data_IF_209114486553
#
_entry.id   IF_209114486553
#
_cell.length_a   1.000
_cell.length_b   1.000
_cell.length_c   1.000
_cell.angle_alpha   90.00
_cell.angle_beta   90.00
_cell.angle_gamma   90.00
#
_symmetry.space_group_name_H-M   'P 1'
#
loop_
_entity.id
_entity.type
_entity.pdbx_description
1 polymer ?
#
# COMPACT_ATOMS: atom_id res chain seq x y z
N UNK A 1 1.25 -35.20 20.36
CA UNK A 1 2.68 -36.38 19.82
C UNK A 1 3.73 -35.67 19.31
N UNK A 2 5.16 -36.04 19.92
CA UNK A 2 5.58 -35.96 19.39
C UNK A 2 6.28 -36.78 18.09
N UNK A 3 6.52 -36.17 16.54
CA UNK A 3 7.31 -36.51 15.54
C UNK A 3 8.84 -35.91 16.10
N UNK A 4 9.40 -37.53 14.97
CA UNK A 4 10.69 -37.10 14.40
C UNK A 4 10.65 -36.71 12.88
N UNK A 5 10.98 -35.86 12.65
CA UNK A 5 11.49 -35.28 11.63
C UNK A 5 12.45 -35.45 11.10
N UNK A 6 12.83 -36.28 9.91
CA UNK A 6 14.14 -35.99 9.16
C UNK A 6 14.48 -35.29 7.85
N UNK A 7 16.02 -34.45 7.95
CA UNK A 7 15.70 -34.15 6.50
C UNK A 7 16.26 -34.89 5.40
N UNK A 8 15.69 -34.44 4.12
CA UNK A 8 15.34 -35.33 3.09
C UNK A 8 17.12 -35.50 2.97
N UNK A 9 17.90 -34.86 3.19
CA UNK A 9 19.52 -35.52 2.91
C UNK A 9 20.06 -36.59 4.11
N UNK A 10 19.42 -37.09 4.78
CA UNK A 10 19.56 -38.01 5.95
C UNK A 10 18.32 -39.48 5.47
N UNK A 11 17.98 -39.37 4.19
CA UNK A 11 17.35 -40.21 4.03
C UNK A 11 17.95 -41.01 2.61
N UNK A 12 17.50 -41.86 2.17
CA UNK A 12 17.93 -42.91 1.00
C UNK A 12 16.55 -42.99 0.40
N UNK A 13 16.67 -42.74 -1.35
CA UNK A 13 15.69 -43.09 -1.63
C UNK A 13 14.17 -41.88 -2.17
N UNK A 14 14.59 -40.73 -1.54
CA UNK A 14 13.41 -39.88 -1.41
C UNK A 14 14.08 -39.32 -2.95
N UNK A 15 12.80 -39.02 -3.61
CA UNK A 15 12.99 -38.53 -4.81
C UNK A 15 13.56 -37.12 -4.57
N UNK A 16 14.35 -36.47 -5.27
CA UNK A 16 14.32 -34.89 -5.11
C UNK A 16 13.32 -33.94 -5.20
N UNK A 17 13.07 -33.59 -3.75
CA UNK A 17 11.72 -32.54 -3.90
C UNK A 17 11.80 -31.03 -4.89
N UNK A 18 10.65 -31.30 -6.15
CA UNK A 18 10.49 -30.72 -7.16
C UNK A 18 9.81 -29.43 -6.03
N UNK A 19 10.59 -28.40 -6.07
CA UNK A 19 9.91 -27.35 -5.25
C UNK A 19 8.54 -26.50 -6.61
N UNK A 20 7.51 -27.03 -6.12
CA UNK A 20 6.63 -27.09 -6.66
C UNK A 20 6.04 -25.40 -7.22
N UNK A 21 6.51 -24.51 -6.23
CA UNK A 21 6.16 -23.29 -5.81
C UNK A 21 6.45 -22.19 -7.42
N UNK A 22 5.56 -22.63 -8.20
CA UNK A 22 5.18 -21.71 -9.26
C UNK A 22 5.00 -20.23 -8.78
N UNK A 23 6.56 -19.81 -9.24
CA UNK A 23 6.66 -17.83 -8.80
C UNK A 23 5.38 -17.47 -9.39
N UNK A 24 4.63 -16.97 -8.53
CA UNK A 24 3.02 -15.96 -8.93
C UNK A 24 3.40 -14.58 -9.81
N UNK A 25 2.68 -14.56 -11.32
CA UNK A 25 3.18 -13.40 -11.33
C UNK A 25 1.96 -12.07 -10.35
N UNK A 26 2.85 -11.86 -9.91
CA UNK A 26 2.10 -10.63 -8.67
C UNK A 26 1.43 -9.75 -9.53
N UNK A 27 -0.29 -9.17 -9.17
CA UNK A 27 -0.78 -8.88 -9.73
C UNK A 27 -0.41 -7.01 -9.37
N UNK A 28 0.54 -6.20 -9.25
CA UNK A 28 0.87 -4.73 -8.59
C UNK A 28 -0.79 -3.97 -9.10
N UNK A 29 -0.98 -3.59 -10.14
CA UNK A 29 -1.76 -2.63 -10.76
C UNK A 29 -3.20 -3.10 -9.77
N UNK A 30 -3.20 -4.68 -9.38
CA UNK A 30 -4.84 -4.74 -8.84
C UNK A 30 -4.40 -4.39 -7.24
N UNK A 31 -3.46 -4.75 -6.82
CA UNK A 31 -3.27 -4.27 -5.90
C UNK A 31 -2.41 -3.16 -5.14
N UNK A 32 -2.21 -2.39 -5.82
CA UNK A 32 -1.55 -0.83 -6.27
C UNK A 32 -2.11 -0.01 -4.62
N UNK A 33 -3.12 -0.04 -4.09
CA UNK A 33 -3.52 0.29 -2.75
C UNK A 33 -2.81 -0.06 -1.65
N UNK A 34 -3.16 -1.77 -1.76
CA UNK A 34 -2.60 -2.12 -0.34
C UNK A 34 -0.77 -2.57 -0.60
N UNK A 35 -0.36 -1.81 -1.67
CA UNK A 35 1.20 -1.78 -1.54
C UNK A 35 1.50 -0.78 -1.32
N UNK A 36 1.15 0.61 -1.81
CA UNK A 36 0.79 1.60 -1.40
C UNK A 36 1.01 2.14 0.31
N UNK A 37 -0.26 1.54 0.83
CA UNK A 37 -0.35 1.79 2.39
C UNK A 37 0.78 0.94 2.84
N UNK A 38 1.50 -0.36 2.74
CA UNK A 38 2.58 -0.98 2.90
C UNK A 38 3.74 0.31 3.32
N UNK A 39 3.96 0.28 2.08
CA UNK A 39 5.35 1.39 1.80
C UNK A 39 5.25 2.94 2.68
N UNK A 40 3.95 3.58 2.73
CA UNK A 40 3.66 4.62 2.97
C UNK A 40 4.06 4.45 4.72
N UNK A 41 3.26 3.63 4.98
CA UNK A 41 3.15 3.14 6.56
C UNK A 41 4.95 3.00 6.75
N UNK A 42 5.95 2.07 6.10
CA UNK A 42 7.12 1.81 6.28
C UNK A 42 7.96 3.21 6.43
N UNK A 43 7.54 4.00 5.50
CA UNK A 43 8.14 5.37 5.37
C UNK A 43 7.74 6.63 6.64
N UNK A 44 6.30 6.74 6.49
CA UNK A 44 5.86 6.97 7.83
C UNK A 44 6.45 7.01 9.05
N UNK A 45 7.12 5.66 9.44
CA UNK A 45 7.24 5.07 10.88
C UNK A 45 8.70 4.91 10.79
N UNK A 46 9.52 5.02 9.42
CA UNK A 46 11.58 4.82 9.42
C UNK A 46 11.23 3.44 9.53
N UNK A 47 10.39 2.57 9.39
CA UNK A 47 10.35 1.00 9.30
C UNK A 47 10.83 0.46 8.00
N UNK A 48 12.11 -0.17 8.32
CA UNK A 48 12.50 -1.16 7.02
C UNK A 48 12.23 -2.11 7.08
N UNK A 49 11.66 -2.37 5.51
CA UNK A 49 11.12 -3.29 4.64
C UNK A 49 12.28 -4.19 3.85
N UNK A 50 12.10 -5.36 4.00
CA UNK A 50 13.09 -6.25 2.97
C UNK A 50 12.09 -7.24 2.52
N UNK A 51 12.08 -7.90 1.49
CA UNK A 51 12.15 -8.95 0.74
C UNK A 51 13.33 -9.63 -0.22
N UNK A 52 13.33 -11.07 1.04
CA UNK A 52 14.62 -12.05 0.51
C UNK A 52 14.46 -13.16 0.09
N UNK A 53 14.91 -13.12 -0.95
CA UNK A 53 14.95 -14.80 -1.64
C UNK A 53 15.27 -15.98 -0.48
N UNK A 54 16.71 -15.75 -0.01
CA UNK A 54 16.85 -16.41 1.00
C UNK A 54 16.23 -16.21 2.60
N UNK A 55 15.35 -16.50 2.67
CA UNK A 55 14.43 -15.64 3.78
C UNK A 55 12.87 -17.22 2.99
N UNK A 56 12.13 -17.90 4.29
CA UNK A 56 11.47 -18.88 4.12
C UNK A 56 10.24 -18.81 5.29
N UNK A 57 10.85 -17.89 6.02
CA UNK A 57 9.91 -17.39 7.14
C UNK A 57 9.57 -15.64 7.50
N UNK A 58 8.64 -15.13 7.29
CA UNK A 58 8.88 -13.51 7.41
C UNK A 58 8.49 -13.67 9.20
N UNK A 59 9.53 -12.39 9.25
CA UNK A 59 9.87 -11.90 10.65
C UNK A 59 9.89 -10.57 10.74
N UNK A 60 9.71 -9.97 12.23
CA UNK A 60 9.92 -8.40 12.43
C UNK A 60 11.12 -8.80 13.69
N UNK A 61 11.97 -7.95 13.49
CA UNK A 61 12.88 -7.61 14.43
C UNK A 61 13.63 -6.34 15.24
N UNK A 62 12.57 -6.33 16.42
CA UNK A 62 12.96 -5.12 17.19
C UNK A 62 14.16 -4.47 17.28
N UNK A 63 15.38 -5.34 16.95
CA UNK A 63 16.62 -4.75 17.64
C UNK A 63 16.86 -3.96 16.53
N UNK A 64 16.81 -4.13 15.27
CA UNK A 64 17.40 -3.23 13.73
C UNK A 64 16.19 -2.32 12.96
N UNK A 65 14.54 -2.82 13.96
CA UNK A 65 13.43 -2.33 13.52
C UNK A 65 12.95 -2.47 11.82
N UNK A 66 13.13 -3.48 11.35
CA UNK A 66 12.97 -4.41 10.65
C UNK A 66 11.84 -5.29 10.35
N UNK A 67 11.65 -5.23 9.21
CA UNK A 67 10.64 -6.51 8.91
C UNK A 67 11.15 -7.14 7.76
N UNK A 68 11.12 -8.72 7.28
CA UNK A 68 11.68 -9.18 6.27
C UNK A 68 10.78 -10.43 6.25
N UNK A 69 10.30 -10.47 4.58
CA UNK A 69 9.50 -11.12 4.35
C UNK A 69 10.29 -12.12 3.02
N UNK A 70 10.08 -13.40 2.56
CA UNK A 70 10.36 -14.10 1.15
C UNK A 70 9.97 -13.33 0.20
N UNK A 71 10.67 -13.05 -0.77
CA UNK A 71 9.86 -12.50 -2.03
C UNK A 71 8.78 -12.54 -2.25
N UNK A 72 7.98 -11.68 -2.66
CA UNK A 72 6.84 -11.84 -3.03
C UNK A 72 5.75 -12.93 -4.04
N UNK A 73 6.69 -13.22 -4.97
CA UNK A 73 6.85 -14.22 -6.00
C UNK A 73 6.86 -15.35 -5.91
N UNK A 74 6.95 -15.79 -4.29
CA UNK A 74 7.29 -16.95 -3.87
C UNK A 74 6.50 -17.67 -2.93
N UNK A 75 5.42 -16.62 -2.80
CA UNK A 75 3.28 -17.01 -2.14
C UNK A 75 2.82 -17.91 -3.17
N UNK A 76 2.18 -18.34 -2.50
CA UNK A 76 0.72 -19.15 -3.14
C UNK A 76 0.35 -18.29 -3.55
N UNK A 77 0.12 -16.99 -3.42
CA UNK A 77 -0.84 -16.33 -3.95
C UNK A 77 -0.68 -14.80 -3.28
N UNK A 78 -1.18 -13.79 -3.86
CA UNK A 78 -0.89 -12.84 -3.20
C UNK A 78 -1.65 -12.39 -1.81
N UNK A 79 -2.60 -12.81 -1.71
CA UNK A 79 -3.13 -12.43 -0.32
C UNK A 79 -2.48 -12.64 0.96
N UNK A 80 -1.71 -14.10 0.59
CA UNK A 80 -0.83 -14.84 1.29
C UNK A 80 0.61 -13.98 1.79
N UNK A 81 0.68 -13.34 0.66
CA UNK A 81 1.45 -11.84 0.73
C UNK A 81 1.51 -11.11 1.46
N UNK A 82 -0.04 -10.65 1.47
CA UNK A 82 0.05 -9.68 2.69
C UNK A 82 -0.58 -10.01 3.74
N UNK A 83 -0.85 -11.43 3.88
CA UNK A 83 -1.44 -11.61 5.43
C UNK A 83 -0.39 -11.62 6.11
N UNK A 84 0.75 -12.15 5.41
CA UNK A 84 2.08 -12.43 6.64
C UNK A 84 2.67 -10.90 6.76
N UNK A 85 2.86 -10.30 5.58
CA UNK A 85 3.69 -8.88 6.00
C UNK A 85 3.03 -8.32 6.59
N UNK A 86 1.71 -8.00 6.44
CA UNK A 86 0.99 -6.87 7.60
C UNK A 86 0.83 -7.84 8.95
N UNK A 87 0.79 -9.23 9.11
CA UNK A 87 1.36 -9.53 10.37
C UNK A 87 2.23 -9.08 10.77
N UNK A 88 3.56 -9.08 10.42
CA UNK A 88 4.75 -8.79 10.51
C UNK A 88 4.78 -7.09 10.81
N UNK A 89 4.32 -6.56 10.11
CA UNK A 89 4.07 -5.11 10.62
C UNK A 89 3.22 -4.75 11.99
N UNK A 90 2.00 -5.77 11.84
CA UNK A 90 1.32 -5.67 13.24
C UNK A 90 2.23 -5.41 14.52
N UNK A 91 3.64 -6.28 14.40
CA UNK A 91 4.29 -6.69 15.33
C UNK A 91 5.38 -5.17 15.84
N UNK A 92 5.32 -5.08 14.40
CA UNK A 92 6.41 -3.52 14.42
C UNK A 92 6.11 -2.25 14.95
N UNK A 93 4.27 -2.33 14.86
CA UNK A 93 3.94 -1.25 15.80
C UNK A 93 4.08 -0.93 17.11
N UNK A 94 4.07 -2.61 17.61
CA UNK A 94 4.93 -2.55 18.92
C UNK A 94 6.22 -1.88 19.61
N UNK A 95 6.87 -1.41 18.34
CA UNK A 95 8.29 -0.76 19.05
C UNK A 95 8.01 0.48 19.62
N UNK A 96 9.07 1.04 20.42
CA UNK A 96 9.17 2.08 21.37
C UNK A 96 8.94 3.61 20.73
N UNK A 97 9.50 3.17 19.05
CA UNK A 97 8.89 4.93 18.33
C UNK A 97 7.56 4.80 17.68
N UNK A 98 6.78 3.95 17.61
CA UNK A 98 5.06 3.57 17.58
C UNK A 98 4.39 3.65 18.64
N UNK A 99 3.46 2.49 18.68
CA UNK A 99 2.80 2.04 20.10
C UNK A 99 2.86 1.50 21.25
N UNK A 100 4.47 1.60 21.04
CA UNK A 100 5.17 1.05 22.54
C UNK A 100 5.07 -0.55 23.39
N UNK A 101 4.15 -1.34 22.87
CA UNK A 101 4.03 -2.52 23.35
C UNK A 101 5.17 -3.19 23.78
N UNK A 102 5.00 -4.32 24.56
CA UNK A 102 6.28 -5.29 25.46
C UNK A 102 6.41 -6.31 23.94
N UNK A 103 7.52 -6.46 23.25
CA UNK A 103 8.02 -7.71 22.40
C UNK A 103 8.94 -8.79 22.86
N UNK A 104 9.17 -8.20 24.62
CA UNK A 104 10.48 -9.29 25.06
C UNK A 104 10.36 -10.76 25.51
N UNK A 105 8.36 -10.47 25.27
CA UNK A 105 8.14 -12.01 26.22
C UNK A 105 8.88 -13.17 25.00
N UNK A 106 8.85 -14.31 25.76
CA UNK A 106 9.02 -15.13 25.20
C UNK A 106 8.18 -16.58 24.87
N UNK A 107 9.03 -17.20 23.41
CA UNK A 107 7.60 -18.27 23.45
C UNK A 107 6.89 -19.05 24.60
N UNK A 108 5.82 -19.45 24.02
CA UNK A 108 5.34 -20.05 25.43
C UNK A 108 4.98 -19.37 26.36
N UNK A 109 4.92 -18.29 26.94
CA UNK A 109 4.82 -17.10 27.72
C UNK A 109 3.65 -16.78 27.41
N UNK A 110 2.35 -15.77 28.76
CA UNK A 110 0.98 -15.71 28.14
C UNK A 110 1.10 -14.15 27.78
N UNK A 111 2.38 -13.20 28.12
CA UNK A 111 2.39 -12.15 27.01
C UNK A 111 2.43 -12.44 25.30
N UNK A 112 3.22 -13.32 25.37
CA UNK A 112 3.99 -13.86 23.88
C UNK A 112 2.62 -13.95 22.79
N UNK A 113 1.31 -14.91 23.94
CA UNK A 113 0.30 -15.18 22.91
C UNK A 113 -0.63 -14.04 23.04
N UNK A 114 -0.81 -13.26 23.79
CA UNK A 114 -1.60 -12.57 23.63
C UNK A 114 -0.99 -11.06 22.57
N UNK A 115 0.30 -10.79 22.09
CA UNK A 115 0.85 -10.18 21.36
C UNK A 115 0.93 -10.95 19.86
N UNK A 116 0.68 -12.24 19.89
CA UNK A 116 0.84 -12.79 18.83
C UNK A 116 -1.09 -12.67 18.25
N UNK A 117 -1.87 -13.13 19.48
CA UNK A 117 -3.04 -12.86 18.78
C UNK A 117 -3.35 -11.08 18.23
N UNK A 118 -2.44 -10.39 18.94
CA UNK A 118 -2.97 -8.71 18.71
C UNK A 118 -2.40 -8.82 17.08
N UNK A 119 -1.08 -9.26 17.06
CA UNK A 119 -0.96 -9.16 15.29
C UNK A 119 -1.25 -10.27 14.28
N UNK A 120 -2.18 -10.72 14.58
CA UNK A 120 -2.65 -12.21 13.77
C UNK A 120 -4.27 -11.36 13.91
N UNK A 121 -4.96 -10.92 14.66
CA UNK A 121 -6.28 -10.08 14.61
C UNK A 121 -5.82 -8.36 13.97
N UNK A 122 -4.76 -7.97 14.16
CA UNK A 122 -4.67 -6.65 13.39
C UNK A 122 -4.20 -7.18 11.93
N UNK A 123 -3.43 -7.79 11.30
CA UNK A 123 -3.32 -8.13 10.33
C UNK A 123 -4.57 -8.70 9.26
N UNK A 124 -5.43 -9.36 9.75
CA UNK A 124 -6.76 -9.73 9.27
C UNK A 124 -7.86 -8.63 9.59
N UNK A 125 -7.77 -6.90 10.47
CA UNK A 125 -8.63 -6.35 10.45
C UNK A 125 -7.64 -5.25 8.98
N UNK A 126 -6.66 -4.59 8.88
CA UNK A 126 -5.84 -4.08 8.06
C UNK A 126 -5.93 -4.52 6.91
N UNK A 127 -6.23 -6.27 6.49
CA UNK A 127 -6.29 -6.78 5.19
C UNK A 127 -7.92 -6.76 4.90
N UNK A 128 -8.61 -6.42 5.50
CA UNK A 128 -10.13 -6.60 4.89
C UNK A 128 -10.57 -5.19 4.85
N UNK A 129 -10.01 -4.13 5.33
CA UNK A 129 -10.07 -2.82 5.40
C UNK A 129 -9.38 -2.78 3.40
N UNK A 130 -8.57 -3.00 3.43
CA UNK A 130 -7.70 -2.38 1.99
C UNK A 130 -8.27 -3.69 0.78
N UNK A 131 -9.41 -4.61 1.19
CA UNK A 131 -10.15 -4.97 0.11
C UNK A 131 -9.49 -6.71 0.03
N UNK A 132 -8.43 -7.02 0.11
CA UNK A 132 -7.34 -8.24 0.10
C UNK A 132 -8.60 -9.37 1.31
N UNK A 133 -9.60 -10.06 0.41
CA UNK A 133 -10.28 -11.06 0.98
C UNK A 133 -9.90 -12.13 0.47
N UNK A 134 -9.47 -12.62 1.66
CA UNK A 134 -8.95 -14.54 0.98
C UNK A 134 -10.52 -15.04 0.69
N UNK A 135 -9.91 -15.88 -0.54
CA UNK A 135 -11.42 -16.34 -1.69
C UNK A 135 -10.85 -17.19 0.12
N UNK A 136 -12.65 -17.95 0.34
CA UNK A 136 -11.95 -19.29 1.31
C UNK A 136 -11.53 -20.47 1.13
N UNK A 137 -10.18 -20.16 0.93
CA UNK A 137 -9.66 -21.35 0.90
C UNK A 137 -9.69 -21.61 2.16
N UNK A 138 -10.11 -22.79 2.38
CA UNK A 138 -10.44 -23.99 3.22
C UNK A 138 -9.44 -24.24 4.19
N UNK A 139 -8.45 -24.54 3.43
CA UNK A 139 -7.20 -24.80 3.95
C UNK A 139 -6.26 -23.68 5.12
N UNK A 140 -6.74 -22.29 4.62
CA UNK A 140 -5.97 -21.13 4.97
C UNK A 140 -6.81 -20.76 5.92
N UNK A 141 -8.37 -20.94 6.37
CA UNK A 141 -9.10 -20.30 7.59
C UNK A 141 -8.82 -21.30 8.27
N UNK A 142 -9.08 -22.72 8.14
CA UNK A 142 -8.70 -23.67 8.94
C UNK A 142 -7.54 -23.49 10.21
N UNK A 143 -5.86 -23.09 9.06
CA UNK A 143 -4.47 -22.87 9.64
C UNK A 143 -4.70 -21.68 10.88
N UNK A 144 -5.57 -20.51 10.10
CA UNK A 144 -5.71 -19.43 11.08
C UNK A 144 -6.63 -19.63 12.42
N UNK A 145 -7.74 -20.21 12.29
CA UNK A 145 -8.47 -20.95 13.42
C UNK A 145 -7.14 -21.64 14.04
N UNK A 146 -6.56 -22.48 13.81
CA UNK A 146 -5.86 -23.29 14.61
C UNK A 146 -5.28 -22.93 15.49
N UNK A 147 -4.67 -21.68 14.57
CA UNK A 147 -3.33 -20.73 14.86
C UNK A 147 -3.84 -20.00 16.25
N UNK A 148 -5.13 -18.99 16.31
CA UNK A 148 -5.94 -18.66 16.94
C UNK A 148 -5.95 -19.47 17.99
N UNK A 149 -6.17 -20.73 18.32
CA UNK A 149 -6.93 -21.61 19.34
C UNK A 149 -5.89 -22.26 19.78
N UNK A 150 -4.74 -22.25 19.33
CA UNK A 150 -3.79 -22.36 20.52
C UNK A 150 -3.11 -21.16 21.14
N UNK A 151 -3.44 -20.27 21.16
CA UNK A 151 -3.05 -19.35 21.80
C UNK A 151 -4.30 -18.71 23.04
N UNK A 152 -5.05 -19.11 22.27
CA UNK A 152 -6.45 -19.28 23.42
C UNK A 152 -5.94 -20.25 24.25
N UNK A 153 -5.40 -21.63 24.41
CA UNK A 153 -5.12 -22.27 24.98
C UNK A 153 -4.41 -21.66 26.17
N UNK A 154 -3.21 -21.14 25.63
CA UNK A 154 -2.29 -20.86 26.47
C UNK A 154 -3.05 -19.44 27.72
N UNK A 155 -3.67 -19.04 26.73
CA UNK A 155 -4.20 -17.70 27.72
C UNK A 155 -5.50 -18.65 28.67
N UNK A 156 -5.76 -19.91 28.76
CA UNK A 156 -6.48 -20.54 29.70
C UNK A 156 -8.36 -20.21 29.41
N UNK A 157 -8.21 -19.46 28.24
CA UNK A 157 -9.70 -19.58 27.46
C UNK A 157 -10.08 -17.98 28.34
N UNK A 158 -8.87 -17.21 28.75
CA UNK A 158 -10.06 -16.20 29.56
C UNK A 158 -10.10 -15.27 28.32
N UNK A 159 -11.96 -14.97 28.58
CA UNK A 159 -12.13 -14.14 27.59
C UNK A 159 -11.62 -12.64 27.56
N UNK A 160 -11.47 -12.00 28.60
CA UNK A 160 -10.97 -10.89 28.93
C UNK A 160 -9.79 -10.66 28.49
N UNK A 161 -8.86 -11.58 28.00
CA UNK A 161 -7.44 -11.71 27.30
C UNK A 161 -7.49 -11.41 25.53
N UNK A 162 -8.68 -12.11 25.51
CA UNK A 162 -9.53 -12.23 23.92
C UNK A 162 -9.43 -11.00 23.79
N UNK A 163 -10.79 -10.38 24.64
CA UNK A 163 -11.24 -8.82 24.52
C UNK A 163 -10.36 -7.98 23.91
N UNK A 164 -9.43 -8.03 25.17
CA UNK A 164 -8.21 -6.63 24.91
C UNK A 164 -7.35 -7.34 23.94
N UNK A 165 -6.88 -8.08 23.48
CA UNK A 165 -6.54 -8.50 22.24
C UNK A 165 -7.18 -7.72 21.01
N UNK A 166 -8.00 -8.27 20.79
CA UNK A 166 -8.99 -7.52 19.82
C UNK A 166 -9.27 -6.22 19.84
N UNK A 167 -9.45 -5.63 21.03
CA UNK A 167 -9.39 -4.17 20.69
C UNK A 167 -8.15 -3.30 20.75
N UNK A 168 -6.89 -3.68 21.02
CA UNK A 168 -5.54 -3.58 20.84
C UNK A 168 -5.18 -3.89 18.83
N UNK A 169 -5.43 -4.77 18.58
CA UNK A 169 -5.52 -5.01 17.03
C UNK A 169 -6.37 -4.45 16.15
N UNK A 170 -7.49 -3.32 16.73
CA UNK A 170 -8.10 -2.51 16.35
C UNK A 170 -7.51 -0.90 16.51
N UNK A 171 -6.61 -0.84 17.12
CA UNK A 171 -5.87 0.18 17.67
C UNK A 171 -4.43 -0.12 16.40
N UNK A 172 -4.01 -1.08 16.46
CA UNK A 172 -2.90 -1.37 15.64
C UNK A 172 -3.30 -1.39 14.06
N UNK A 173 -4.26 -1.96 13.08
CA UNK A 173 -5.06 -1.80 11.83
C UNK A 173 -5.27 0.16 12.05
N UNK A 174 -6.14 0.30 12.62
CA UNK A 174 -6.22 2.51 12.92
C UNK A 174 -5.26 2.66 12.48
N UNK A 175 -3.87 2.93 13.13
CA UNK A 175 -2.25 3.21 13.22
C UNK A 175 -1.70 2.83 11.77
N UNK A 176 -1.63 1.60 11.32
CA UNK A 176 -1.44 0.91 10.32
C UNK A 176 -1.53 2.19 8.94
N UNK A 177 -3.30 1.71 9.02
CA UNK A 177 -4.52 2.91 7.78
C UNK A 177 -3.63 3.93 8.02
N UNK A 178 -3.49 4.78 9.34
CA UNK A 178 -3.46 6.13 9.09
C UNK A 178 -1.86 6.35 8.23
N UNK A 179 -1.02 5.98 9.07
CA UNK A 179 0.57 5.97 8.87
C UNK A 179 0.69 5.35 7.27
N UNK A 180 -0.32 4.84 6.72
CA UNK A 180 -0.20 4.24 5.48
C UNK A 180 -1.22 5.65 4.28
N UNK A 181 -1.90 6.44 4.91
CA UNK A 181 -2.40 7.36 4.37
C UNK A 181 -3.68 6.82 3.60
N UNK A 182 -4.56 5.44 4.26
CA UNK A 182 -5.80 4.31 3.40
C UNK A 182 -6.75 5.66 3.14
N UNK A 183 -7.23 6.28 4.20
CA UNK A 183 -8.20 7.21 4.02
C UNK A 183 -8.24 8.15 2.56
N UNK A 184 -7.46 8.86 2.66
CA UNK A 184 -6.65 9.72 1.46
C UNK A 184 -6.59 8.69 0.18
N UNK A 185 -6.08 7.79 -0.03
CA UNK A 185 -5.96 6.44 -1.27
C UNK A 185 -7.66 5.95 -1.78
N UNK A 186 -7.84 5.93 -0.68
CA UNK A 186 -9.81 5.22 -0.74
C UNK A 186 -10.50 6.70 -1.44
N UNK A 187 -10.34 7.55 -0.92
CA UNK A 187 -11.36 8.36 -1.27
C UNK A 187 -10.67 8.82 -2.75
N UNK A 188 -9.54 8.92 -3.08
CA UNK A 188 -8.92 9.72 -4.67
C UNK A 188 -9.34 8.89 -5.11
N UNK A 189 -9.18 7.21 -5.41
CA UNK A 189 -9.57 6.36 -6.32
C UNK A 189 -11.40 6.29 -6.45
N UNK A 190 -12.24 6.62 -5.48
CA UNK A 190 -13.62 6.54 -5.49
C UNK A 190 -13.88 7.57 -6.40
N UNK A 191 -13.29 8.56 -6.21
CA UNK A 191 -13.71 10.10 -7.18
C UNK A 191 -13.03 9.92 -8.39
N UNK A 192 -11.95 9.06 -8.78
CA UNK A 192 -11.36 8.89 -9.96
C UNK A 192 -12.67 7.74 -10.54
N UNK A 193 -12.56 6.99 -10.32
CA UNK A 193 -13.95 6.12 -10.37
C UNK A 193 -15.00 6.82 -11.13
N UNK A 194 -15.48 7.95 -10.05
CA UNK A 194 -16.58 8.74 -10.41
C UNK A 194 -16.50 9.08 -11.58
N UNK A 195 -15.10 10.00 -11.78
CA UNK A 195 -14.98 11.07 -13.28
C UNK A 195 -15.37 9.95 -14.68
N UNK A 196 -14.50 9.02 -14.42
CA UNK A 196 -14.06 7.78 -15.46
C UNK A 196 -15.34 7.23 -15.91
N UNK A 197 -15.92 6.73 -14.88
CA UNK A 197 -17.64 5.63 -14.88
C UNK A 197 -18.45 6.34 -15.48
N UNK A 198 -18.71 7.69 -14.10
CA UNK A 198 -19.75 8.38 -14.16
C UNK A 198 -20.26 9.67 -14.68
N UNK A 199 -18.82 9.96 -15.64
CA UNK A 199 -18.87 10.96 -16.09
C UNK A 199 -19.16 12.18 -14.99
N UNK A 200 -18.91 12.06 -13.97
CA UNK A 200 -19.69 13.30 -12.61
C UNK A 200 -17.83 13.73 -12.46
N UNK A 201 -17.40 14.56 -13.13
CA UNK A 201 -16.39 15.60 -11.76
C UNK A 201 -17.01 16.82 -11.30
N UNK A 202 -16.06 17.29 -10.47
CA UNK A 202 -16.93 18.32 -9.88
C UNK A 202 -15.55 18.99 -9.54
N UNK A 203 -15.78 20.60 -9.48
CA UNK A 203 -14.05 21.56 -9.22
C UNK A 203 -13.60 21.21 -7.43
N UNK A 204 -12.92 21.53 -7.19
CA UNK A 204 -12.45 21.36 -5.43
C UNK A 204 -12.78 20.00 -4.80
N UNK A 205 -12.94 19.12 -5.38
CA UNK A 205 -12.61 17.55 -5.22
C UNK A 205 -11.84 16.91 -3.97
N UNK A 206 -10.61 17.82 -4.64
CA UNK A 206 -9.47 17.54 -3.82
C UNK A 206 -8.86 18.65 -3.67
N UNK A 207 -8.07 19.01 -2.18
CA UNK A 207 -7.03 20.28 -2.06
C UNK A 207 -5.96 20.40 -3.17
N UNK A 208 -5.42 20.77 -2.95
CA UNK A 208 -3.58 21.12 -3.66
C UNK A 208 -2.53 20.14 -2.15
N UNK A 209 -2.72 20.49 -1.00
CA UNK A 209 -2.57 19.44 0.08
C UNK A 209 -2.40 17.97 -0.22
N UNK A 210 -3.53 17.61 -0.92
CA UNK A 210 -3.83 16.17 -1.10
C UNK A 210 -3.27 16.10 -2.62
N UNK A 211 -3.24 16.93 -3.31
CA UNK A 211 -2.24 16.70 -4.73
C UNK A 211 -1.05 16.28 -4.28
N UNK A 212 -0.19 17.28 -3.71
CA UNK A 212 1.00 16.99 -3.32
C UNK A 212 1.05 15.84 -2.61
N UNK A 213 0.72 15.54 -2.02
CA UNK A 213 0.40 14.19 -1.20
C UNK A 213 0.68 12.87 -1.95
N UNK A 214 -0.55 12.79 -2.78
CA UNK A 214 -0.57 11.57 -3.72
C UNK A 214 0.71 11.91 -4.85
N UNK A 215 0.70 12.52 -5.63
CA UNK A 215 1.79 12.51 -6.24
C UNK A 215 3.11 12.13 -6.16
N UNK A 216 3.69 12.67 -4.57
CA UNK A 216 4.50 11.88 -3.78
C UNK A 216 4.69 10.52 -3.89
N UNK A 217 3.81 10.01 -3.65
CA UNK A 217 3.49 8.54 -3.25
C UNK A 217 3.58 7.81 -4.41
N UNK A 218 3.41 8.42 -5.77
CA UNK A 218 3.77 8.39 -7.32
C UNK A 218 5.02 8.59 -7.58
N UNK A 219 5.86 9.16 -6.79
CA UNK A 219 7.34 10.11 -7.13
C UNK A 219 7.19 10.69 -8.06
N UNK A 220 6.19 11.20 -8.18
CA UNK A 220 6.08 12.45 -9.39
C UNK A 220 6.39 13.76 -8.01
N UNK A 221 7.64 14.95 -8.58
CA UNK A 221 7.42 15.65 -8.01
C UNK A 221 7.17 16.92 -8.19
N UNK A 222 7.00 17.95 -7.10
CA UNK A 222 6.93 19.32 -7.34
C UNK A 222 8.28 20.01 -7.73
N UNK A 223 8.18 20.99 -8.88
CA UNK A 223 9.90 21.31 -9.00
C UNK A 223 8.99 23.40 -9.18
N UNK A 224 10.32 23.88 -8.70
CA UNK A 224 9.81 25.23 -8.66
C UNK A 224 9.89 26.10 -10.29
N UNK A 225 9.12 26.91 -10.43
CA UNK A 225 8.77 27.65 -11.52
C UNK A 225 10.61 28.19 -12.47
N UNK A 226 11.46 28.41 -11.62
CA UNK A 226 12.80 28.54 -12.55
C UNK A 226 13.07 27.01 -12.83
N UNK A 227 12.86 25.83 -12.06
CA UNK A 227 13.32 24.66 -12.85
C UNK A 227 12.50 24.05 -13.54
N UNK A 228 11.32 24.70 -13.47
CA UNK A 228 10.40 24.30 -14.56
C UNK A 228 10.64 24.59 -15.76
N UNK A 229 11.17 25.43 -15.68
CA UNK A 229 11.20 26.44 -17.35
C UNK A 229 12.50 25.94 -17.78
N UNK A 230 13.37 25.88 -16.73
CA UNK A 230 14.85 25.19 -17.46
C UNK A 230 14.74 24.02 -17.95
N UNK A 231 14.30 23.03 -17.42
CA UNK A 231 13.66 22.05 -17.91
C UNK A 231 13.10 21.76 -19.44
N UNK A 232 11.73 22.36 -19.49
CA UNK A 232 11.26 22.80 -20.53
C UNK A 232 12.53 23.09 -21.54
N UNK A 233 12.83 24.29 -21.69
CA UNK A 233 13.90 25.16 -22.13
C UNK A 233 14.99 23.87 -23.12
N UNK A 234 15.32 22.84 -21.70
CA UNK A 234 16.33 22.08 -22.50
C UNK A 234 15.32 20.79 -22.97
N UNK A 235 14.59 20.79 -23.35
CA UNK A 235 13.98 19.70 -24.95
C UNK A 235 14.32 20.00 -25.92
N UNK A 236 14.43 21.33 -25.69
CA UNK A 236 14.96 21.35 -27.39
C UNK A 236 16.01 21.38 -27.96
N UNK A 237 16.99 21.50 -26.62
CA UNK A 237 18.52 21.38 -26.79
C UNK A 237 19.09 19.98 -26.59
N UNK A 238 18.75 19.44 -25.32
CA UNK A 238 19.16 17.70 -24.97
C UNK A 238 17.90 16.53 -24.15
N UNK A 239 17.17 16.21 -25.55
CA UNK A 239 15.84 15.76 -25.64
C UNK A 239 16.21 14.24 -24.49
N UNK A 240 17.24 13.91 -24.39
CA UNK A 240 18.15 12.90 -23.52
C UNK A 240 17.51 13.07 -22.05
N UNK A 241 18.51 14.22 -21.71
CA UNK A 241 18.55 14.19 -20.50
C UNK A 241 17.23 14.32 -19.76
N UNK A 242 16.42 15.21 -20.19
CA UNK A 242 14.97 14.97 -19.83
C UNK A 242 13.62 13.99 -19.64
N UNK A 243 14.16 13.12 -20.78
CA UNK A 243 13.59 11.98 -21.12
C UNK A 243 12.99 11.14 -20.07
N UNK A 244 11.82 10.32 -19.92
CA UNK A 244 11.36 9.42 -18.76
C UNK A 244 10.78 10.46 -17.64
N UNK A 245 10.46 12.14 -17.13
CA UNK A 245 10.43 12.49 -16.03
C UNK A 245 9.18 13.21 -16.49
N UNK A 246 8.24 12.77 -15.10
CA UNK A 246 6.97 13.60 -14.94
C UNK A 246 7.00 14.35 -13.41
N UNK A 247 6.65 15.35 -14.12
CA UNK A 247 6.94 16.78 -12.46
C UNK A 247 5.72 17.77 -12.79
N UNK A 248 5.53 18.71 -11.78
CA UNK A 248 4.34 19.42 -12.19
C UNK A 248 4.95 20.47 -10.79
N UNK A 249 4.70 21.97 -11.61
CA UNK A 249 4.90 23.34 -10.69
C UNK A 249 3.38 23.93 -10.37
N UNK A 250 3.40 24.52 -9.09
CA UNK A 250 2.14 24.87 -8.63
C UNK A 250 2.76 26.66 -8.56
N UNK A 251 2.24 27.72 -8.91
CA UNK A 251 2.25 29.07 -8.58
C UNK A 251 1.35 29.99 -7.91
N UNK A 252 0.70 29.33 -7.25
CA UNK A 252 0.01 29.83 -6.60
C UNK A 252 -1.81 29.80 -7.05
N UNK A 253 -1.70 29.58 -8.12
CA UNK A 253 -3.05 29.71 -9.05
C UNK A 253 -3.46 28.17 -9.74
N UNK A 254 -2.13 28.03 -10.87
CA UNK A 254 -2.14 26.92 -12.05
C UNK A 254 -0.97 25.71 -11.76
N UNK A 255 -1.49 24.56 -12.02
CA UNK A 255 -1.15 24.06 -11.42
C UNK A 255 -0.52 23.06 -13.07
N UNK A 256 0.83 23.90 -13.19
CA UNK A 256 1.62 23.11 -14.40
C UNK A 256 2.02 21.57 -14.64
N UNK A 257 1.52 21.23 -15.30
CA UNK A 257 1.68 19.02 -15.13
C UNK A 257 2.74 19.31 -16.99
N UNK A 258 3.92 18.23 -16.13
CA UNK A 258 4.95 18.51 -17.49
C UNK A 258 5.01 16.54 -17.46
N UNK A 259 4.62 16.01 -18.82
CA UNK A 259 5.07 14.68 -19.03
C UNK A 259 5.60 14.70 -19.84
N UNK A 260 7.18 13.75 -20.01
CA UNK A 260 7.89 13.40 -21.06
C UNK A 260 8.06 11.71 -21.24
N UNK A 261 7.25 10.97 -20.22
CA UNK A 261 7.80 9.49 -20.72
C UNK A 261 8.03 8.64 -21.21
N UNK A 262 7.79 9.51 -22.82
CA UNK A 262 7.14 9.09 -23.88
C UNK A 262 8.91 9.53 -24.87
N UNK A 263 9.35 10.64 -24.86
CA UNK A 263 9.93 11.55 -25.23
C UNK A 263 9.27 12.58 -25.40
N UNK A 264 8.27 12.68 -26.28
CA UNK A 264 7.43 13.98 -26.41
C UNK A 264 7.23 14.74 -25.38
N UNK A 265 7.27 15.88 -25.29
CA UNK A 265 7.01 17.12 -24.02
C UNK A 265 5.55 17.35 -24.36
N UNK A 266 4.70 16.85 -23.34
CA UNK A 266 3.33 17.26 -22.79
C UNK A 266 3.17 18.16 -22.05
N UNK A 267 2.67 19.34 -21.97
CA UNK A 267 2.69 20.36 -20.88
C UNK A 267 0.70 20.37 -21.06
N UNK A 268 0.38 20.34 -19.74
CA UNK A 268 -1.55 20.75 -19.37
C UNK A 268 -1.41 21.76 -18.45
N UNK A 269 -2.03 22.50 -17.90
CA UNK A 269 -2.40 23.73 -17.11
C UNK A 269 -3.62 23.25 -16.54
N UNK A 270 -3.86 23.24 -15.30
CA UNK A 270 -4.91 23.06 -14.68
C UNK A 270 -5.27 24.18 -13.56
N UNK A 271 -6.37 24.92 -13.24
CA UNK A 271 -6.66 25.28 -12.35
C UNK A 271 -6.52 25.16 -10.91
N UNK A 272 -6.16 25.65 -9.66
CA UNK A 272 -6.37 24.69 -8.47
C UNK A 272 -7.62 24.16 -8.14
N UNK A 273 -8.61 24.63 -8.42
CA UNK A 273 -9.89 24.19 -8.28
C UNK A 273 -9.68 22.51 -9.03
N UNK A 274 -9.34 22.59 -10.08
CA UNK A 274 -9.35 21.00 -10.84
C UNK A 274 -7.79 20.30 -10.35
N UNK A 275 -7.31 19.89 -9.30
CA UNK A 275 -6.49 19.40 -8.65
C UNK A 275 -6.86 17.77 -9.33
N UNK A 276 -7.94 17.61 -8.86
CA UNK A 276 -8.17 15.91 -9.34
C UNK A 276 -7.82 15.29 -10.88
N UNK A 277 -8.07 16.45 -11.53
CA UNK A 277 -7.92 16.17 -13.24
C UNK A 277 -6.62 16.62 -13.30
N UNK A 278 -5.64 17.05 -12.96
CA UNK A 278 -4.19 17.19 -12.66
C UNK A 278 -3.43 15.97 -12.30
N UNK A 279 -4.46 15.34 -11.31
CA UNK A 279 -3.49 13.82 -10.76
C UNK A 279 -3.89 13.17 -11.81
N UNK A 280 -4.98 12.91 -12.15
CA UNK A 280 -5.89 11.79 -13.23
C UNK A 280 -4.99 11.93 -14.88
N UNK A 281 -4.12 13.12 -15.32
CA UNK A 281 -3.61 13.24 -16.44
C UNK A 281 -2.19 12.56 -16.03
N UNK A 282 -1.70 13.53 -14.71
CA UNK A 282 -0.26 12.39 -14.63
C UNK A 282 -0.18 11.40 -14.30
N UNK A 283 -1.04 10.68 -14.15
CA UNK A 283 -1.16 9.36 -13.66
C UNK A 283 -1.83 8.14 -14.51
N UNK A 284 -1.82 9.22 -15.91
CA UNK A 284 -2.44 7.88 -17.04
C UNK A 284 -3.58 7.81 -16.94
N UNK A 285 -4.41 8.27 -15.80
CA UNK A 285 -5.53 7.68 -16.02
C UNK A 285 -6.53 8.71 -16.68
N UNK A 286 -6.47 9.66 -17.09
CA UNK A 286 -7.32 10.39 -18.36
C UNK A 286 -6.49 11.27 -19.14
N UNK A 287 -6.66 10.95 -20.31
CA UNK A 287 -6.21 12.57 -21.58
C UNK A 287 -6.11 13.39 -21.43
N UNK A 288 -5.08 14.48 -22.15
CA UNK A 288 -6.07 15.89 -22.26
C UNK A 288 -6.84 16.42 -22.88
N UNK A 289 -7.46 15.53 -23.78
CA UNK A 289 -8.70 15.71 -24.48
C UNK A 289 -9.91 15.02 -23.46
N UNK A 290 -9.88 14.01 -22.58
CA UNK A 290 -10.74 14.12 -22.00
C UNK A 290 -11.02 14.56 -20.73
N UNK A 291 -9.88 15.40 -20.08
CA UNK A 291 -9.74 16.27 -19.28
C UNK A 291 -10.39 17.43 -19.49
N UNK A 292 -10.23 17.80 -20.46
CA UNK A 292 -10.83 19.21 -21.44
C UNK A 292 -12.10 19.24 -21.45
N UNK A 293 -12.83 17.84 -22.11
CA UNK A 293 -13.58 17.53 -22.52
C UNK A 293 -15.04 18.10 -20.85
N UNK A 294 -14.02 17.30 -20.10
CA UNK A 294 -14.96 17.82 -18.63
C UNK A 294 -15.11 19.00 -18.39
N UNK A 295 -13.69 19.62 -18.75
CA UNK A 295 -14.36 21.32 -18.45
C UNK A 295 -14.89 22.31 -18.64
N UNK A 296 -15.50 21.59 -20.51
CA UNK A 296 -16.10 22.19 -21.03
C UNK A 296 -17.32 22.00 -21.14
N UNK A 297 -18.04 20.79 -20.70
CA UNK A 297 -19.22 20.20 -20.68
C UNK A 297 -19.80 21.19 -19.48
N UNK A 298 -19.08 21.72 -17.78
CA UNK A 298 -19.57 22.54 -17.03
C UNK A 298 -19.92 24.08 -17.29
N UNK A 299 -19.09 24.46 -18.42
CA UNK A 299 -19.32 26.01 -18.72
C UNK A 299 -20.37 26.20 -19.68
N UNK A 300 -20.64 24.76 -20.75
CA UNK A 300 -21.95 24.73 -21.29
C UNK A 300 -23.19 24.78 -20.47
N UNK A 301 -23.05 23.77 -19.46
CA UNK A 301 -24.73 23.87 -18.28
C UNK A 301 -24.99 25.26 -17.43
N UNK A 302 -23.72 25.91 -17.84
CA UNK A 302 -23.70 27.32 -16.49
C UNK A 302 -24.82 28.22 -17.45
N UNK A 303 -24.62 28.10 -18.90
CA UNK A 303 -24.95 29.21 -19.91
C UNK A 303 -26.61 28.70 -20.22
N UNK A 304 -26.84 27.34 -20.10
CA UNK A 304 -28.50 27.16 -20.47
C UNK A 304 -28.80 27.24 -19.19
N UNK A 305 -28.62 27.46 -17.71
CA UNK A 305 -29.41 27.46 -17.04
C UNK A 305 -30.34 28.78 -16.77
N UNK A 306 -30.12 29.26 -17.59
CA UNK A 306 -30.18 31.34 -17.46
C UNK A 306 -31.22 31.69 -18.72
N UNK A 307 -31.97 30.47 -19.11
CA UNK A 307 -33.21 31.32 -19.87
C UNK A 307 -34.47 31.11 -19.19
#
# INVERSE_FOLDING_TARGET
>A
RVYTVFNATQMEGIPPYKNQNKNIAFDEEKYEIPLSVMNDFCENTDLKMIEDDGVNTPYYQPSEDKVVVPDRHRYMDEEAFFSDTFHEIAHSTGHAKRLKRDLKSRYEEKDYAVEELRAEIGSAFICNSLGIVSKPNRDYLENSVAYVQSFLNVLNNNPNDLFKAIKDADGIANYVLEKGNFELKHKLGELCKEVIQEDKYEPNSITMDQLEESLKIKNIPCLDEEETAHIINLWDEDKESIMGRVFYCFDGETITCVDNREGDLFIERFEEKDALLAYMWMTDLMSSIDCYELLNKKEGDVLSGQQ
#
